data_IF_847892124906
#
_entry.id   IF_847892124906
#
_cell.length_a   1.000
_cell.length_b   1.000
_cell.length_c   1.000
_cell.angle_alpha   90.00
_cell.angle_beta   90.00
_cell.angle_gamma   90.00
#
_symmetry.space_group_name_H-M   'P 1'
#
loop_
_entity.id
_entity.type
_entity.pdbx_description
1 polymer ?
#
# COMPACT_ATOMS: atom_id res chain seq x y z
N UNK A 1 7.20 -13.70 -8.06
CA UNK A 1 6.19 -13.38 -8.37
C UNK A 1 5.30 -13.81 -8.28
N UNK A 2 4.52 -14.06 -7.52
CA UNK A 2 2.89 -14.79 -7.52
C UNK A 2 2.42 -14.00 -8.23
N UNK A 3 1.56 -14.87 -9.38
CA UNK A 3 0.59 -14.45 -10.39
C UNK A 3 -0.56 -13.31 -9.14
N UNK A 4 -1.04 -12.30 -9.51
CA UNK A 4 -2.43 -12.16 -9.00
C UNK A 4 -3.30 -13.03 -9.37
N UNK A 5 -4.18 -13.32 -8.26
CA UNK A 5 -5.27 -14.36 -8.15
C UNK A 5 -6.38 -14.04 -9.47
N UNK A 6 -6.56 -14.47 -10.56
CA UNK A 6 -7.70 -14.22 -11.66
C UNK A 6 -9.16 -14.24 -11.14
N UNK A 7 -9.34 -12.57 -10.78
CA UNK A 7 -10.52 -12.32 -10.67
C UNK A 7 -11.63 -12.46 -11.73
N UNK A 8 -11.46 -12.70 -12.87
CA UNK A 8 -12.80 -13.29 -14.01
C UNK A 8 -13.76 -14.09 -12.86
N UNK A 9 -13.51 -15.52 -12.70
CA UNK A 9 -14.26 -16.10 -12.15
C UNK A 9 -15.51 -15.92 -10.69
N UNK A 10 -14.72 -15.06 -10.26
CA UNK A 10 -15.41 -14.78 -8.74
C UNK A 10 -16.18 -13.48 -9.48
N UNK A 11 -16.15 -12.69 -10.09
CA UNK A 11 -16.39 -11.58 -10.38
C UNK A 11 -17.61 -12.05 -11.46
N UNK A 12 -17.63 -13.11 -12.03
CA UNK A 12 -18.77 -13.21 -13.23
C UNK A 12 -19.58 -14.25 -12.49
N UNK A 13 -19.29 -14.73 -11.17
CA UNK A 13 -20.40 -15.41 -10.57
C UNK A 13 -20.98 -14.72 -9.55
N UNK A 14 -20.66 -13.59 -8.94
CA UNK A 14 -21.02 -13.12 -7.74
C UNK A 14 -20.52 -11.67 -7.57
N UNK A 15 -20.34 -10.67 -8.56
CA UNK A 15 -19.42 -9.59 -8.73
C UNK A 15 -21.16 -8.85 -8.32
N UNK A 16 -22.45 -8.93 -8.96
CA UNK A 16 -23.39 -7.79 -9.16
C UNK A 16 -24.02 -7.91 -7.31
N UNK A 17 -23.47 -9.05 -6.71
CA UNK A 17 -23.99 -9.25 -5.24
C UNK A 17 -22.60 -8.93 -4.09
N UNK A 18 -21.73 -8.99 -4.53
CA UNK A 18 -20.47 -8.54 -3.97
C UNK A 18 -20.36 -7.02 -2.98
N UNK A 19 -20.45 -6.74 -2.32
CA UNK A 19 -20.30 -5.68 -0.97
C UNK A 19 -19.50 -5.80 -0.66
N UNK A 20 -18.78 -6.37 -0.25
CA UNK A 20 -16.60 -6.29 0.57
C UNK A 20 -16.19 -7.44 -0.65
N UNK A 21 -14.82 -6.43 -0.81
CA UNK A 21 -13.81 -7.14 -1.52
C UNK A 21 -12.55 -6.80 -0.49
N UNK A 22 -11.39 -7.90 -0.58
CA UNK A 22 -10.53 -8.06 -0.35
C UNK A 22 -9.01 -8.84 -0.54
N UNK A 23 -8.39 -7.95 -1.24
CA UNK A 23 -7.56 -8.52 -2.38
C UNK A 23 -6.37 -7.83 -1.42
N UNK A 24 -5.35 -8.64 -0.69
CA UNK A 24 -4.19 -8.12 0.18
C UNK A 24 -3.28 -9.23 0.53
N UNK A 25 -1.66 -8.95 0.34
CA UNK A 25 -0.80 -10.07 0.92
C UNK A 25 -0.32 -9.33 1.74
N UNK A 26 0.52 -10.27 2.69
CA UNK A 26 1.31 -9.83 3.52
C UNK A 26 3.02 -10.03 3.27
N UNK A 27 3.76 -8.80 3.85
CA UNK A 27 5.06 -8.45 3.27
C UNK A 27 5.79 -9.32 4.26
N UNK A 28 6.55 -10.59 3.77
CA UNK A 28 7.29 -11.30 4.31
C UNK A 28 8.62 -11.16 4.76
N UNK A 29 9.04 -11.12 5.94
CA UNK A 29 10.75 -10.74 6.11
C UNK A 29 11.61 -11.94 5.10
N UNK A 30 12.64 -10.81 4.32
CA UNK A 30 13.20 -11.05 3.92
C UNK A 30 14.92 -11.19 5.29
N UNK A 31 15.20 -11.53 6.02
CA UNK A 31 16.25 -11.62 6.53
C UNK A 31 17.67 -12.06 6.18
N UNK A 32 18.94 -10.81 6.16
CA UNK A 32 20.17 -11.06 5.39
C UNK A 32 21.12 -10.19 6.52
N UNK A 33 22.42 -11.05 6.27
CA UNK A 33 22.98 -10.39 7.03
C UNK A 33 23.63 -9.06 8.03
N UNK A 34 23.04 -7.98 6.65
CA UNK A 34 23.54 -6.63 6.32
C UNK A 34 21.83 -5.88 6.01
N UNK A 35 20.91 -6.50 6.35
CA UNK A 35 19.66 -5.81 6.53
C UNK A 35 18.44 -6.59 6.37
N UNK A 36 17.06 -5.96 6.82
CA UNK A 36 15.68 -6.72 5.86
C UNK A 36 15.68 -6.19 4.64
N UNK A 37 15.08 -7.05 3.57
CA UNK A 37 14.04 -6.65 2.44
C UNK A 37 12.76 -7.02 2.87
N UNK A 38 11.93 -6.55 2.26
CA UNK A 38 10.59 -6.82 1.90
C UNK A 38 9.88 -7.45 0.40
N UNK A 39 9.50 -8.68 0.56
CA UNK A 39 8.69 -9.19 -0.54
C UNK A 39 7.93 -7.96 -1.19
N UNK A 40 7.96 -7.97 -2.59
CA UNK A 40 6.63 -7.19 -2.98
C UNK A 40 5.68 -7.67 -3.08
N UNK A 41 4.10 -7.31 -2.42
CA UNK A 41 3.40 -7.64 -3.24
C UNK A 41 2.62 -7.99 -4.71
N UNK A 42 1.91 -8.66 -4.77
CA UNK A 42 1.21 -8.97 -5.93
C UNK A 42 0.02 -7.13 -6.27
N UNK A 43 0.17 -6.43 -6.89
CA UNK A 43 -1.06 -5.76 -7.06
C UNK A 43 -1.71 -5.66 -8.68
N UNK A 44 -2.95 -5.52 -8.57
CA UNK A 44 -3.92 -5.58 -9.48
C UNK A 44 -2.89 -4.42 -10.34
N UNK A 45 -3.71 -4.47 -11.93
CA UNK A 45 -3.57 -3.57 -12.74
C UNK A 45 -4.68 -2.39 -12.90
N UNK A 46 -4.37 -0.98 -13.18
CA UNK A 46 -5.91 -0.23 -13.26
C UNK A 46 -6.83 -0.79 -14.10
N UNK A 47 -6.33 -1.71 -15.18
CA UNK A 47 -7.79 -2.42 -16.25
C UNK A 47 -8.32 -3.43 -15.14
N UNK A 48 -7.59 -3.92 -14.19
CA UNK A 48 -8.22 -4.87 -13.69
C UNK A 48 -9.32 -4.12 -12.84
N UNK A 49 -8.91 -3.48 -11.35
CA UNK A 49 -9.92 -2.52 -11.26
C UNK A 49 -10.78 -2.41 -12.01
N UNK A 50 -10.91 -1.59 -13.26
CA UNK A 50 -11.43 -0.83 -13.98
C UNK A 50 -12.31 -2.44 -14.01
N UNK A 51 -11.98 -3.55 -14.28
CA UNK A 51 -13.16 -4.73 -14.84
C UNK A 51 -13.99 -4.72 -12.81
N UNK A 52 -13.02 -4.94 -12.04
CA UNK A 52 -14.23 -4.87 -10.78
C UNK A 52 -15.64 -3.69 -10.79
N UNK A 53 -15.00 -2.05 -10.94
CA UNK A 53 -16.35 -1.24 -10.91
C UNK A 53 -17.33 -1.22 -11.72
N UNK A 54 -16.93 -2.28 -13.27
CA UNK A 54 -18.10 -2.92 -13.91
C UNK A 54 -18.48 -3.87 -13.64
N UNK A 55 -18.04 -5.53 -12.42
CA UNK A 55 -18.91 -6.14 -12.29
C UNK A 55 -19.48 -6.37 -10.85
N UNK A 56 -18.76 -5.78 -10.19
CA UNK A 56 -18.95 -5.43 -8.71
C UNK A 56 -19.59 -4.20 -8.44
N UNK A 57 -20.77 -3.55 -9.12
CA UNK A 57 -21.28 -2.13 -8.81
C UNK A 57 -21.92 -1.75 -7.25
N UNK A 58 -22.21 -2.84 -6.46
CA UNK A 58 -22.64 -2.63 -5.39
C UNK A 58 -21.38 -2.79 -4.32
N UNK A 59 -20.26 -2.86 -4.90
CA UNK A 59 -19.31 -2.75 -3.97
C UNK A 59 -19.46 -1.59 -2.62
N UNK A 60 -18.89 -2.20 -1.38
CA UNK A 60 -19.35 -0.78 -0.42
C UNK A 60 -17.67 -0.88 0.54
N UNK A 61 -17.11 -1.89 0.63
CA UNK A 61 -16.33 -1.77 1.15
C UNK A 61 -14.53 -2.48 0.10
N UNK A 62 -13.54 -1.77 0.11
CA UNK A 62 -12.56 -2.31 -1.00
C UNK A 62 -11.23 -2.48 0.17
N UNK A 63 -10.69 -3.28 -0.13
CA UNK A 63 -8.63 -3.62 0.21
C UNK A 63 -8.39 -3.99 -0.91
N UNK A 64 -6.81 -3.34 -1.28
CA UNK A 64 -6.15 -3.75 -2.27
C UNK A 64 -4.84 -3.16 -1.66
N UNK A 65 -4.09 -3.71 -2.60
CA UNK A 65 -2.52 -3.90 -2.24
C UNK A 65 -1.95 -2.77 -3.67
N UNK A 66 -1.50 -1.53 -3.78
CA UNK A 66 -1.27 -0.73 -4.75
C UNK A 66 0.65 -0.34 -4.40
N UNK A 67 0.47 -0.33 -5.99
CA UNK A 67 1.61 0.39 -5.96
C UNK A 67 2.32 2.20 -6.51
N UNK A 68 3.22 2.68 -5.75
CA UNK A 68 3.59 4.04 -5.89
C UNK A 68 3.61 3.94 -7.33
N UNK A 69 3.77 5.11 -8.15
CA UNK A 69 4.32 5.17 -9.50
C UNK A 69 5.68 6.32 -9.44
N UNK A 70 6.54 5.42 -9.34
CA UNK A 70 7.98 6.22 -9.44
C UNK A 70 8.25 7.33 -8.73
N UNK A 71 8.01 7.66 -7.59
CA UNK A 71 8.22 8.68 -6.58
C UNK A 71 6.43 9.56 -6.35
N UNK A 72 5.78 9.21 -7.01
CA UNK A 72 4.25 10.18 -6.83
C UNK A 72 3.48 9.22 -6.84
N UNK A 73 2.14 9.64 -6.31
CA UNK A 73 1.12 8.55 -5.69
C UNK A 73 0.76 8.37 -6.76
N UNK A 74 -0.09 7.55 -7.03
CA UNK A 74 -0.78 6.69 -8.34
C UNK A 74 -1.74 7.16 -8.87
N UNK A 75 -1.73 8.43 -9.43
CA UNK A 75 -3.33 8.86 -9.64
C UNK A 75 -4.17 8.36 -10.74
N UNK A 76 -3.76 7.36 -11.64
CA UNK A 76 -4.44 6.87 -12.27
C UNK A 76 -5.14 5.58 -12.20
N UNK A 77 -4.63 5.44 -10.53
CA UNK A 77 -5.10 4.06 -9.85
C UNK A 77 -6.35 4.69 -9.07
N UNK A 78 -5.58 6.33 -8.37
CA UNK A 78 -7.12 6.99 -7.66
C UNK A 78 -8.14 7.27 -8.51
N UNK A 79 -8.14 7.85 -9.65
CA UNK A 79 -9.00 7.99 -10.90
C UNK A 79 -9.86 6.82 -11.01
N UNK A 80 -9.55 5.71 -11.02
CA UNK A 80 -10.03 4.85 -10.90
C UNK A 80 -10.96 4.10 -9.93
N UNK A 81 -10.96 4.21 -8.65
CA UNK A 81 -11.27 3.92 -7.25
C UNK A 81 -12.28 4.84 -7.29
N UNK A 82 -12.06 6.01 -7.64
CA UNK A 82 -12.98 7.10 -7.74
C UNK A 82 -14.67 7.04 -8.29
N UNK A 83 -14.33 5.53 -9.30
CA UNK A 83 -15.85 5.28 -9.94
C UNK A 83 -16.50 4.48 -9.36
N UNK A 84 -16.50 3.68 -8.34
CA UNK A 84 -16.97 2.64 -7.82
C UNK A 84 -18.27 3.84 -6.90
N UNK A 85 -19.46 3.06 -7.73
CA UNK A 85 -20.65 4.12 -7.06
C UNK A 85 -20.86 3.99 -5.66
N UNK A 86 -20.94 2.80 -4.95
CA UNK A 86 -21.10 2.72 -3.53
C UNK A 86 -20.06 2.89 -2.56
N UNK A 87 -18.81 2.94 -3.06
CA UNK A 87 -18.04 2.68 -2.44
C UNK A 87 -17.89 3.77 -1.32
N UNK A 88 -18.35 2.85 -0.14
CA UNK A 88 -18.05 3.88 1.16
C UNK A 88 -16.96 3.78 2.45
N UNK A 89 -15.79 2.84 1.71
CA UNK A 89 -14.61 2.36 2.78
C UNK A 89 -13.75 1.89 1.98
N UNK A 90 -12.57 2.36 1.87
CA UNK A 90 -11.46 1.56 1.13
C UNK A 90 -10.25 1.59 1.94
N UNK A 91 -9.71 0.55 1.88
CA UNK A 91 -8.30 0.09 2.13
C UNK A 91 -7.13 0.34 1.33
N UNK A 92 -6.03 1.15 1.10
CA UNK A 92 -5.10 1.10 0.24
C UNK A 92 -3.94 0.42 1.20
N UNK A 93 -2.94 -0.49 0.67
CA UNK A 93 -2.03 -0.72 1.19
C UNK A 93 -0.93 -0.61 0.13
N UNK A 94 0.29 0.16 0.38
CA UNK A 94 1.26 0.14 -0.23
C UNK A 94 2.62 -0.44 0.32
N UNK A 95 3.37 -0.98 -0.82
CA UNK A 95 4.46 -1.36 -0.31
C UNK A 95 5.55 -0.47 0.29
N UNK A 96 6.28 -0.88 1.05
CA UNK A 96 7.57 -0.46 1.92
C UNK A 96 8.38 -0.02 0.76
N UNK A 97 8.87 -0.89 -0.08
CA UNK A 97 9.97 -1.21 -0.84
C UNK A 97 9.54 -0.71 -2.18
N UNK A 98 10.17 -0.37 -3.24
CA UNK A 98 10.57 -0.29 -5.02
C UNK A 98 10.36 -1.45 -5.24
N UNK A 99 8.87 -1.52 -6.26
CA UNK A 99 8.82 -3.08 -7.22
C UNK A 99 9.82 -3.69 -8.24
N UNK A 100 10.22 -2.05 -8.63
CA UNK A 100 11.14 -2.38 -9.56
C UNK A 100 13.08 -3.46 -9.10
N UNK A 101 12.83 -2.96 -7.57
CA UNK A 101 14.09 -3.62 -6.93
C UNK A 101 13.46 -5.09 -5.90
N UNK A 102 12.45 -5.35 -6.46
CA UNK A 102 11.59 -6.78 -6.19
C UNK A 102 12.87 -8.16 -6.43
N UNK A 103 13.50 -8.11 -7.20
CA UNK A 103 14.47 -9.11 -8.03
C UNK A 103 15.10 -9.16 -6.91
N UNK A 104 15.77 -8.42 -5.82
CA UNK A 104 16.87 -8.39 -4.90
C UNK A 104 15.72 -9.07 -3.35
N UNK A 105 15.05 -8.31 -3.26
CA UNK A 105 13.98 -9.11 -1.87
C UNK A 105 13.72 -10.49 -2.40
N UNK A 106 13.44 -10.56 -3.19
CA UNK A 106 12.50 -12.00 -4.19
C UNK A 106 13.93 -13.28 -3.56
N UNK A 107 15.11 -12.86 -3.85
CA UNK A 107 16.04 -13.64 -3.29
C UNK A 107 16.73 -13.88 -1.97
N UNK A 108 16.48 -13.12 -1.40
CA UNK A 108 16.78 -12.90 0.12
C UNK A 108 18.71 -12.77 -0.53
N UNK A 109 19.22 -11.82 -1.09
CA UNK A 109 20.23 -11.73 -1.60
C UNK A 109 20.96 -10.10 -1.74
N UNK A 110 21.22 -9.59 -1.17
CA UNK A 110 21.82 -8.34 -0.81
C UNK A 110 22.97 -7.92 -0.51
N UNK A 111 24.01 -8.03 -1.37
CA UNK A 111 25.47 -7.77 -0.57
C UNK A 111 25.84 -6.31 -0.35
N UNK A 112 26.56 -6.55 0.18
CA UNK A 112 27.13 -4.59 0.90
C UNK A 112 27.28 -3.75 0.42
N UNK A 113 27.77 -3.72 -1.41
CA UNK A 113 27.73 -3.37 -2.81
C UNK A 113 26.52 -3.06 -3.41
N UNK A 114 25.57 -3.75 -3.39
CA UNK A 114 24.03 -3.24 -3.90
C UNK A 114 23.26 -2.63 -2.51
N UNK A 115 24.06 -3.11 -1.28
CA UNK A 115 23.26 -1.74 -0.14
C UNK A 115 23.46 -0.77 -0.30
N UNK A 116 24.59 -0.64 -0.49
CA UNK A 116 25.10 0.87 -0.82
C UNK A 116 24.76 1.53 -1.55
N UNK A 117 24.93 0.85 -2.69
CA UNK A 117 24.53 1.44 -3.95
C UNK A 117 22.51 1.71 -3.99
N UNK A 118 21.69 0.72 -3.30
CA UNK A 118 20.29 0.55 -3.67
C UNK A 118 20.08 2.05 -2.44
N UNK A 119 20.65 1.90 -1.36
CA UNK A 119 20.34 2.46 -0.18
C UNK A 119 20.54 3.98 -0.45
N UNK A 120 21.15 4.30 -1.10
CA UNK A 120 21.46 5.91 -1.88
C UNK A 120 20.80 6.91 -2.55
N UNK A 121 19.56 5.40 -3.47
CA UNK A 121 19.21 6.55 -4.56
C UNK A 121 17.79 6.58 -4.06
N UNK A 122 17.49 7.13 -2.82
CA UNK A 122 16.39 7.93 -1.84
C UNK A 122 14.98 7.37 -1.48
N UNK A 123 15.53 6.62 -0.45
CA UNK A 123 14.50 6.15 0.87
C UNK A 123 13.35 5.43 0.58
N UNK A 124 13.09 4.09 -0.62
CA UNK A 124 11.86 3.57 -1.00
C UNK A 124 10.78 4.37 -1.56
N UNK A 125 11.54 5.38 -2.31
CA UNK A 125 10.07 6.42 -3.05
C UNK A 125 9.07 7.31 -1.82
N UNK A 126 10.14 8.14 -2.11
CA UNK A 126 9.37 9.46 -1.40
C UNK A 126 7.95 10.25 -2.52
N UNK A 127 7.18 10.68 -2.65
CA UNK A 127 6.68 11.29 -1.06
C UNK A 127 6.16 10.49 -0.29
N UNK A 128 6.97 10.18 1.37
CA UNK A 128 6.40 9.36 2.29
C UNK A 128 5.33 9.65 2.40
N UNK A 129 4.72 8.71 2.81
CA UNK A 129 3.13 8.80 3.56
C UNK A 129 3.01 9.27 5.16
N UNK A 130 2.57 10.21 4.79
CA UNK A 130 2.06 11.26 6.14
C UNK A 130 0.77 11.51 6.11
N UNK A 131 0.42 12.67 6.98
CA UNK A 131 -0.61 12.97 7.44
C UNK A 131 -1.03 13.79 6.15
N UNK A 132 -0.39 14.81 5.62
CA UNK A 132 -0.50 15.95 4.43
C UNK A 132 -0.79 14.72 3.41
N UNK A 133 0.12 14.12 3.19
CA UNK A 133 0.13 12.81 1.94
C UNK A 133 -1.23 12.24 1.84
N UNK A 134 -1.42 11.32 2.83
CA UNK A 134 -2.71 10.72 2.90
C UNK A 134 -4.39 11.57 2.87
N UNK A 135 -4.24 12.50 3.28
CA UNK A 135 -5.21 13.43 3.34
C UNK A 135 -5.53 14.10 1.58
N UNK A 136 -4.15 14.31 0.90
CA UNK A 136 -4.49 14.86 -0.49
C UNK A 136 -4.89 13.42 -1.21
N UNK A 137 -4.68 12.22 -1.00
CA UNK A 137 -5.13 11.04 -1.49
C UNK A 137 -6.66 11.01 -1.65
N UNK A 138 -7.05 11.16 -0.01
CA UNK A 138 -8.13 10.77 0.63
C UNK A 138 -9.41 12.15 -0.31
N UNK A 139 -8.49 13.15 -0.71
CA UNK A 139 -9.02 14.46 -1.51
C UNK A 139 -9.12 14.08 -3.01
N UNK A 140 -8.34 13.60 -3.14
CA UNK A 140 -7.83 13.00 -5.20
C UNK A 140 -9.50 12.19 -5.23
N UNK A 141 -9.06 10.57 -4.68
CA UNK A 141 -10.37 9.57 -5.06
C UNK A 141 -11.77 10.66 -4.82
N UNK A 142 -12.10 11.43 -3.41
CA UNK A 142 -13.07 12.29 -3.74
C UNK A 142 -13.74 13.17 -4.53
N UNK A 143 -12.73 13.94 -5.37
CA UNK A 143 -12.93 14.69 -6.45
C UNK A 143 -12.96 14.42 -7.62
N UNK A 144 -12.84 12.92 -8.09
CA UNK A 144 -13.02 12.24 -8.92
C UNK A 144 -14.58 11.37 -8.94
N UNK A 145 -14.96 11.63 -7.63
CA UNK A 145 -16.66 10.53 -7.10
C UNK A 145 -17.66 11.17 -7.47
N UNK A 146 -18.50 11.02 -8.04
CA UNK A 146 -19.89 11.22 -8.01
C UNK A 146 -20.36 11.05 -6.71
N UNK A 147 -21.29 11.88 -6.09
CA UNK A 147 -21.98 12.18 -4.86
C UNK A 147 -21.23 11.75 -3.57
N UNK A 148 -20.10 11.81 -3.68
CA UNK A 148 -18.97 11.96 -2.56
C UNK A 148 -19.62 10.73 -2.05
N UNK A 149 -19.69 8.88 -1.80
CA UNK A 149 -20.02 8.17 -0.73
C UNK A 149 -18.67 7.77 -0.13
N UNK A 150 -17.73 7.74 -0.48
CA UNK A 150 -16.33 7.27 0.47
C UNK A 150 -16.34 7.81 1.40
N UNK A 151 -16.60 7.26 2.69
CA UNK A 151 -16.81 8.07 4.16
C UNK A 151 -15.36 7.98 4.91
N UNK A 152 -14.49 6.65 4.42
CA UNK A 152 -13.13 6.59 5.08
C UNK A 152 -12.61 5.91 4.25
N UNK A 153 -10.86 6.20 4.42
CA UNK A 153 -10.28 5.86 3.67
C UNK A 153 -8.57 5.60 4.94
N UNK A 154 -8.49 3.84 4.53
CA UNK A 154 -7.47 3.52 5.50
C UNK A 154 -6.26 3.93 4.47
N UNK A 155 -5.16 4.66 4.40
CA UNK A 155 -3.69 4.07 3.88
C UNK A 155 -2.81 3.92 4.37
N UNK A 156 -2.04 2.63 4.07
CA UNK A 156 -0.58 2.04 5.23
C UNK A 156 0.61 1.83 4.18
N UNK A 157 1.74 1.99 4.68
CA UNK A 157 2.95 1.44 3.48
C UNK A 157 3.49 1.10 4.80
N UNK A 158 3.99 -0.80 3.95
CA UNK A 158 4.76 -2.03 4.66
C UNK A 158 3.58 -2.40 5.68
N UNK A 159 3.97 -3.03 6.36
CA UNK A 159 2.90 -3.74 6.95
C UNK A 159 3.52 -4.01 8.63
N UNK A 160 2.26 -3.76 9.31
CA UNK A 160 2.21 -4.06 10.95
C UNK A 160 2.35 -5.56 11.78
N UNK A 161 2.14 -5.97 10.55
CA UNK A 161 1.94 -7.62 11.24
C UNK A 161 3.50 -8.37 11.20
N UNK A 162 4.99 -7.42 11.22
CA UNK A 162 6.29 -8.02 10.66
C UNK A 162 6.47 -8.23 12.32
N UNK A 163 7.28 -9.09 12.34
CA UNK A 163 8.03 -9.47 13.68
C UNK A 163 9.69 -8.59 13.71
N UNK A 164 9.70 -8.20 12.84
CA UNK A 164 10.99 -7.57 12.16
C UNK A 164 10.63 -5.84 11.54
N UNK A 165 10.68 -4.70 11.82
CA UNK A 165 10.48 -4.24 11.42
C UNK A 165 11.71 -3.66 10.01
N UNK A 166 11.27 -2.28 9.19
CA UNK A 166 12.29 -2.27 8.19
C UNK A 166 12.33 -2.60 6.62
N UNK A 167 12.09 -1.46 5.68
CA UNK A 167 12.69 -2.01 4.50
C UNK A 167 14.36 -1.93 4.69
N UNK A 168 15.58 -1.93 3.20
CA UNK A 168 16.25 -2.24 3.63
C UNK A 168 17.34 -1.03 4.34
N UNK A 169 18.76 -1.57 5.23
CA UNK A 169 19.28 -0.88 5.52
C UNK A 169 20.20 -0.02 5.22
N UNK A 170 19.84 1.62 5.58
CA UNK A 170 20.39 2.87 4.65
C UNK A 170 21.97 3.02 5.11
N UNK A 171 22.08 2.81 6.98
CA UNK A 171 23.15 2.91 7.63
C UNK A 171 23.63 2.58 9.07
N UNK A 172 24.12 2.34 9.76
CA UNK A 172 24.22 1.85 10.90
C UNK A 172 23.26 2.91 12.01
N UNK A 173 23.37 4.05 11.50
CA UNK A 173 22.90 4.94 12.77
C UNK A 173 21.18 5.73 11.90
N UNK A 174 20.57 5.28 10.88
CA UNK A 174 19.25 5.56 10.45
C UNK A 174 18.35 5.25 10.85
N UNK A 175 17.35 5.85 11.05
CA UNK A 175 16.26 5.28 11.47
C UNK A 175 15.51 4.43 10.49
N UNK A 176 14.53 3.30 11.05
CA UNK A 176 14.05 2.37 10.40
C UNK A 176 12.62 2.79 8.99
N UNK A 177 12.94 2.42 8.30
CA UNK A 177 11.75 2.35 7.40
C UNK A 177 10.49 1.68 8.22
N UNK A 178 9.77 2.34 8.98
CA UNK A 178 8.55 1.81 9.58
C UNK A 178 7.05 1.61 8.91
N UNK A 179 6.82 0.53 9.51
CA UNK A 179 4.82 0.85 8.48
C UNK A 179 4.32 2.15 9.41
N UNK A 180 3.84 2.29 8.19
CA UNK A 180 2.61 3.67 8.94
C UNK A 180 1.38 3.60 8.35
N UNK A 181 0.19 3.85 9.09
CA UNK A 181 -1.30 4.14 8.61
C UNK A 181 -1.62 5.06 9.10
N UNK A 182 -2.48 5.62 7.93
CA UNK A 182 -3.41 6.58 7.83
C UNK A 182 -4.80 6.63 8.24
N UNK A 183 -5.94 6.53 8.76
CA UNK A 183 -6.92 6.45 8.96
C UNK A 183 -7.28 7.95 8.76
N UNK A 184 -8.21 8.33 7.38
CA UNK A 184 -8.76 9.32 6.78
C UNK A 184 -10.08 9.28 6.54
N UNK A 185 -10.91 10.65 7.31
CA UNK A 185 -12.83 10.72 7.16
C UNK A 185 -12.91 12.18 7.42
N UNK A 186 -14.26 12.28 6.92
CA UNK A 186 -14.74 13.54 6.46
C UNK A 186 -15.26 14.32 7.59
N UNK A 187 -15.43 14.87 8.45
CA UNK A 187 -15.89 15.60 9.34
C UNK A 187 -16.04 17.39 9.13
N UNK A 188 -17.62 17.60 9.21
CA UNK A 188 -17.76 18.65 9.26
C UNK A 188 -17.27 19.38 8.05
N UNK A 189 -17.02 18.39 6.73
CA UNK A 189 -16.68 19.29 5.62
C UNK A 189 -15.50 19.37 5.69
N UNK A 190 -14.76 19.16 6.67
CA UNK A 190 -13.31 18.84 6.98
C UNK A 190 -12.44 17.25 6.20
N UNK A 191 -11.65 17.55 5.90
CA UNK A 191 -10.88 16.51 5.41
C UNK A 191 -9.94 16.22 7.33
N UNK A 192 -9.99 14.80 8.12
CA UNK A 192 -9.70 14.54 9.25
C UNK A 192 -8.51 13.03 8.40
N UNK A 193 -7.02 12.92 9.08
CA UNK A 193 -6.59 12.11 9.32
C UNK A 193 -6.12 11.95 10.36
N UNK A 194 -5.65 10.46 11.05
CA UNK A 194 -5.33 10.15 12.39
C UNK A 194 -4.01 9.25 11.41
N UNK A 195 -2.77 8.70 12.35
CA UNK A 195 -1.87 8.35 12.16
C UNK A 195 -1.36 7.44 13.05
N UNK A 196 -1.34 6.17 13.20
CA UNK A 196 -0.82 5.03 14.06
C UNK A 196 0.82 4.82 12.98
N UNK A 197 1.61 5.45 13.88
CA UNK A 197 3.55 4.57 13.96
C UNK A 197 3.25 3.11 14.73
N UNK A 198 4.15 2.28 14.37
CA UNK A 198 4.62 1.59 15.03
C UNK A 198 5.91 1.79 15.67
N UNK A 199 5.82 2.16 17.23
CA UNK A 199 6.36 2.83 17.93
C UNK A 199 7.34 1.70 19.09
N UNK A 200 6.94 -0.11 18.64
CA UNK A 200 7.05 -1.15 19.20
C UNK A 200 7.91 -1.98 18.28
N UNK A 201 8.58 -1.86 17.50
CA UNK A 201 9.81 -2.24 17.14
C UNK A 201 11.18 -2.32 18.03
N UNK A 202 11.22 -3.79 18.72
CA UNK A 202 12.52 -3.80 19.40
C UNK A 202 13.45 -3.80 19.04
N UNK A 203 13.80 -3.03 19.43
CA UNK A 203 15.46 -2.56 19.07
C UNK A 203 16.50 -3.96 19.93
N UNK A 204 15.81 -4.70 21.15
CA UNK A 204 16.31 -5.60 21.93
C UNK A 204 16.76 -6.54 21.48
N UNK A 205 16.09 -7.04 19.67
CA UNK A 205 16.29 -8.03 19.37
C UNK A 205 17.92 -8.08 18.44
N UNK A 206 18.88 -7.29 19.20
CA UNK A 206 20.06 -7.34 17.99
C UNK A 206 21.30 -7.04 18.71
N UNK A 207 21.08 -7.26 20.24
CA UNK A 207 22.58 -7.71 21.22
C UNK A 207 22.81 -9.32 21.21
#
# INVERSE_FOLDING_TARGET
MGRPLNMTPILETHGASLEKLSIHEFEHDCRYATGNSTWVRSVLSVSEVEQIVLSAPNLKELTLDVYRSSNKWPNSMLKVLSKFPHLARLTMNFNLEDPSMSKYAERCLVDERARDKYSIIHGLMEPQLNYTTAGEIFHTIRQYQADTKLRNVTISAGDFRRRVGGGLRFIPHYEWNKPVRYDCWMEENMIKCTGQHDIHFDDKVFL
#
